data_IF_677083625125
#
_entry.id   IF_677083625125
#
_cell.length_a   1.000
_cell.length_b   1.000
_cell.length_c   1.000
_cell.angle_alpha   90.00
_cell.angle_beta   90.00
_cell.angle_gamma   90.00
#
_symmetry.space_group_name_H-M   'P 1'
#
loop_
_entity.id
_entity.type
_entity.pdbx_description
1 polymer ?
#
# COMPACT_ATOMS: atom_id res chain seq x y z
N UNK A 1 -14.77 21.69 20.74
CA UNK A 1 -14.31 23.28 20.98
C UNK A 1 -13.57 23.35 19.47
N UNK A 2 -13.96 23.21 18.29
CA UNK A 2 -13.46 23.49 17.39
C UNK A 2 -13.07 25.18 17.00
N UNK A 3 -11.91 24.92 17.25
CA UNK A 3 -10.56 26.71 17.22
C UNK A 3 -10.92 26.38 15.34
N UNK A 4 -11.69 27.04 14.79
CA UNK A 4 -11.21 27.18 13.32
C UNK A 4 -10.23 28.32 13.14
N UNK A 5 -8.64 27.75 13.42
CA UNK A 5 -8.10 28.08 12.61
C UNK A 5 -7.76 28.79 11.04
N UNK A 6 -8.52 27.92 10.28
CA UNK A 6 -8.97 28.36 8.73
C UNK A 6 -9.39 30.03 8.72
N UNK A 7 -10.53 30.64 10.06
CA UNK A 7 -11.08 31.66 9.56
C UNK A 7 -10.11 32.32 10.36
N UNK A 8 -9.37 32.74 11.30
CA UNK A 8 -8.35 33.60 11.32
C UNK A 8 -7.03 33.61 10.93
N UNK A 9 -6.65 32.99 9.65
CA UNK A 9 -5.98 33.19 8.60
C UNK A 9 -6.49 33.96 7.47
N UNK A 10 -6.99 33.75 7.14
CA UNK A 10 -8.18 34.39 6.47
C UNK A 10 -8.65 35.76 6.16
N UNK A 11 -9.05 36.39 6.95
CA UNK A 11 -9.73 37.57 6.61
C UNK A 11 -8.19 39.09 7.16
N UNK A 12 -7.31 38.53 7.55
CA UNK A 12 -6.16 39.90 7.53
C UNK A 12 -4.29 39.82 7.20
N UNK A 13 -4.14 38.65 6.44
CA UNK A 13 -2.94 38.05 6.25
C UNK A 13 -2.27 38.37 4.80
N UNK A 14 -1.51 39.76 4.38
CA UNK A 14 -1.43 39.94 3.10
C UNK A 14 -0.29 38.36 2.47
N UNK A 15 -0.33 38.14 0.77
CA UNK A 15 0.71 37.50 0.65
C UNK A 15 2.21 37.20 1.33
N UNK A 16 2.45 38.12 1.72
CA UNK A 16 3.89 38.21 2.27
C UNK A 16 4.06 37.41 3.29
N UNK A 17 2.68 37.33 4.61
CA UNK A 17 2.43 36.99 5.86
C UNK A 17 2.67 35.24 5.39
N UNK A 18 1.80 34.71 5.03
CA UNK A 18 1.39 33.47 4.30
C UNK A 18 2.92 33.12 3.83
N UNK A 19 3.66 33.11 3.28
CA UNK A 19 5.14 33.05 3.16
C UNK A 19 5.75 32.83 4.23
N UNK A 20 5.76 33.43 5.03
CA UNK A 20 6.79 34.11 5.90
C UNK A 20 6.00 32.75 6.89
N UNK A 21 5.01 32.30 7.80
CA UNK A 21 4.48 31.44 7.83
C UNK A 21 5.17 29.76 7.51
N UNK A 22 4.70 29.65 6.17
CA UNK A 22 5.46 28.68 5.55
C UNK A 22 7.02 28.28 5.86
N UNK A 23 7.73 29.25 5.42
CA UNK A 23 9.20 29.34 6.03
C UNK A 23 9.52 29.29 7.44
N UNK A 24 9.06 29.46 8.28
CA UNK A 24 9.03 29.39 9.90
C UNK A 24 8.54 28.00 9.82
N UNK A 25 7.70 27.42 9.67
CA UNK A 25 6.82 26.30 9.82
C UNK A 25 8.01 25.05 9.31
N UNK A 26 8.21 25.33 8.05
CA UNK A 26 9.29 24.03 7.43
C UNK A 26 10.86 24.04 8.28
N UNK A 27 11.39 26.06 8.67
CA UNK A 27 12.32 25.65 9.51
C UNK A 27 11.64 24.74 11.09
N UNK A 28 11.14 24.80 11.58
CA UNK A 28 10.76 24.01 12.70
C UNK A 28 10.58 22.86 12.76
N UNK A 29 9.91 22.31 11.30
CA UNK A 29 10.19 20.72 11.14
C UNK A 29 11.05 20.32 10.87
N UNK A 30 11.98 20.86 10.11
CA UNK A 30 13.34 20.54 9.27
C UNK A 30 13.87 19.19 9.92
N UNK A 31 14.44 19.23 11.41
CA UNK A 31 14.80 18.49 12.28
C UNK A 31 14.35 17.21 12.40
N UNK A 32 12.63 17.60 12.98
CA UNK A 32 11.66 16.65 13.34
C UNK A 32 11.62 15.76 11.77
N UNK A 33 11.62 15.90 10.75
CA UNK A 33 11.76 15.69 9.16
C UNK A 33 12.84 14.66 8.91
N UNK A 34 13.93 15.44 9.07
CA UNK A 34 14.89 14.42 9.25
C UNK A 34 15.52 13.18 9.44
N UNK A 35 14.65 13.36 11.01
CA UNK A 35 14.78 11.92 12.44
C UNK A 35 13.65 11.08 11.67
N UNK A 36 12.39 11.73 11.18
CA UNK A 36 11.34 10.44 10.69
C UNK A 36 12.15 9.69 9.49
N UNK A 37 12.43 10.67 9.03
CA UNK A 37 12.68 9.98 7.52
C UNK A 37 14.05 9.00 7.18
N UNK A 38 14.92 9.37 8.13
CA UNK A 38 16.40 8.55 8.57
C UNK A 38 15.60 7.21 9.60
N UNK A 39 14.66 7.60 10.52
CA UNK A 39 14.08 6.39 11.21
C UNK A 39 12.87 5.68 10.23
N UNK A 40 12.33 6.21 9.92
CA UNK A 40 11.50 5.25 8.44
C UNK A 40 11.96 3.94 7.34
N UNK A 41 13.62 5.40 6.80
CA UNK A 41 13.88 4.41 6.35
C UNK A 41 15.09 3.25 7.38
N UNK A 42 15.35 3.53 8.41
CA UNK A 42 16.38 2.12 9.38
C UNK A 42 14.96 1.41 9.87
N UNK A 43 13.70 1.52 9.70
CA UNK A 43 12.23 0.52 10.48
C UNK A 43 12.24 -0.42 9.31
N UNK A 44 12.15 0.37 8.04
CA UNK A 44 12.02 -0.45 7.15
C UNK A 44 13.03 -1.23 6.89
N UNK A 45 14.28 -0.91 6.45
CA UNK A 45 15.78 -1.92 6.81
C UNK A 45 15.36 -3.22 7.24
N UNK A 46 15.48 -2.86 8.57
CA UNK A 46 14.71 -3.93 10.04
C UNK A 46 13.81 -4.58 9.99
N UNK A 47 13.25 -4.35 9.24
CA UNK A 47 11.44 -4.97 9.00
C UNK A 47 11.59 -6.05 7.94
N UNK A 48 11.94 -5.44 6.66
CA UNK A 48 12.59 -6.21 5.47
C UNK A 48 13.73 -6.83 5.84
N UNK A 49 14.58 -6.75 6.72
CA UNK A 49 15.52 -7.78 7.01
C UNK A 49 15.30 -8.91 7.98
N UNK A 50 14.52 -8.65 8.61
CA UNK A 50 13.69 -9.31 9.55
C UNK A 50 12.47 -10.52 8.53
N UNK A 51 11.71 -9.62 7.84
CA UNK A 51 11.01 -10.71 7.08
C UNK A 51 11.62 -11.59 6.29
N UNK A 52 12.59 -10.94 5.43
CA UNK A 52 13.68 -12.12 4.94
C UNK A 52 13.97 -13.23 5.17
N UNK A 53 14.96 -13.23 6.49
CA UNK A 53 15.10 -14.17 7.07
C UNK A 53 13.73 -15.06 7.61
N UNK A 54 13.01 -14.75 8.16
CA UNK A 54 12.05 -15.65 8.26
C UNK A 54 11.17 -16.19 7.33
N UNK A 55 10.66 -15.36 6.38
CA UNK A 55 10.55 -15.95 5.00
C UNK A 55 11.81 -17.25 4.50
N UNK A 56 12.59 -17.08 4.30
CA UNK A 56 14.11 -18.17 4.02
C UNK A 56 13.80 -19.53 4.84
N UNK A 57 13.40 -19.34 6.37
CA UNK A 57 12.53 -20.66 7.38
C UNK A 57 11.47 -21.09 7.11
N UNK A 58 10.36 -20.67 7.06
CA UNK A 58 8.74 -20.57 7.21
C UNK A 58 8.41 -20.10 5.76
N UNK A 59 8.65 -19.68 4.60
CA UNK A 59 8.30 -19.43 3.40
C UNK A 59 7.87 -20.86 2.20
N UNK A 60 6.94 -20.83 0.99
CA UNK A 60 6.74 -21.81 0.25
C UNK A 60 8.29 -22.61 -0.17
N UNK A 61 9.17 -21.56 -0.94
CA UNK A 61 9.85 -22.22 -1.50
C UNK A 61 10.96 -23.21 -0.71
N UNK A 62 11.12 -23.15 0.82
CA UNK A 62 11.93 -24.22 1.41
C UNK A 62 11.36 -25.53 1.67
N UNK A 63 9.73 -25.77 1.80
CA UNK A 63 9.15 -26.80 2.12
C UNK A 63 8.61 -27.64 1.20
N UNK A 64 7.69 -28.47 1.16
CA UNK A 64 7.35 -29.61 0.89
C UNK A 64 5.70 -29.18 0.94
N UNK A 65 4.61 -29.47 0.10
CA UNK A 65 3.24 -28.80 0.11
C UNK A 65 2.75 -29.34 1.90
N UNK A 66 3.18 -30.26 2.46
CA UNK A 66 2.29 -30.88 3.31
C UNK A 66 3.20 -29.92 4.74
N UNK A 67 4.01 -29.83 4.51
CA UNK A 67 5.03 -29.29 5.56
C UNK A 67 4.76 -27.46 5.56
N UNK A 68 4.28 -27.38 4.46
CA UNK A 68 3.93 -25.74 4.39
C UNK A 68 2.86 -25.50 4.68
N UNK A 69 2.21 -26.31 4.23
CA UNK A 69 0.33 -26.49 4.91
C UNK A 69 0.48 -26.63 6.70
N UNK A 70 1.15 -26.98 6.99
CA UNK A 70 1.00 -27.02 8.89
C UNK A 70 1.76 -25.97 9.05
N UNK A 71 2.81 -25.12 8.54
CA UNK A 71 3.29 -23.89 9.08
C UNK A 71 1.78 -22.91 9.18
N UNK A 72 1.26 -23.11 8.01
CA UNK A 72 0.09 -21.89 7.71
C UNK A 72 -0.50 -22.21 8.49
N UNK A 73 -1.12 -23.75 9.30
CA UNK A 73 -2.18 -23.71 10.34
C UNK A 73 -1.50 -22.96 11.55
N UNK A 74 -0.31 -23.56 11.61
CA UNK A 74 0.50 -23.26 13.27
C UNK A 74 0.89 -21.74 13.48
N UNK A 75 0.80 -21.02 12.22
CA UNK A 75 0.84 -19.51 12.20
C UNK A 75 -0.41 -19.08 12.12
N UNK A 76 -1.57 -19.28 11.78
CA UNK A 76 -3.32 -18.98 12.12
C UNK A 76 -3.05 -19.40 13.00
N UNK A 77 -2.48 -20.56 14.45
CA UNK A 77 -3.08 -20.70 15.83
C UNK A 77 -1.69 -19.24 16.20
N UNK A 78 -0.97 -19.51 16.00
CA UNK A 78 0.05 -18.63 17.13
C UNK A 78 -0.51 -17.07 16.92
N UNK A 79 -1.14 -16.54 15.31
CA UNK A 79 -1.65 -15.24 15.42
C UNK A 79 -2.90 -15.06 16.76
N UNK A 80 -3.80 -16.14 17.00
CA UNK A 80 -4.70 -16.50 17.56
C UNK A 80 -3.31 -16.05 19.36
N UNK A 81 -2.80 -16.66 19.17
CA UNK A 81 -2.36 -16.62 20.65
C UNK A 81 -1.82 -14.92 20.79
N UNK A 82 -0.58 -14.61 20.10
CA UNK A 82 -0.57 -13.36 20.23
C UNK A 82 -1.94 -12.32 19.96
N UNK A 83 -2.88 -12.36 19.60
CA UNK A 83 -3.66 -11.29 19.85
C UNK A 83 -4.64 -11.36 21.37
N UNK A 84 -4.05 -12.69 21.96
CA UNK A 84 -4.94 -12.59 23.17
C UNK A 84 -3.69 -12.17 24.10
N UNK A 85 -2.37 -12.38 24.07
CA UNK A 85 -1.45 -12.30 25.19
C UNK A 85 -0.65 -10.45 24.84
N UNK A 86 -0.91 -10.23 23.35
CA UNK A 86 -0.38 -8.35 23.07
C UNK A 86 -1.51 -7.60 22.79
N UNK A 87 -3.05 -8.12 22.60
CA UNK A 87 -3.94 -7.54 22.53
C UNK A 87 -4.29 -7.21 20.57
N UNK A 88 -5.54 -6.70 20.10
CA UNK A 88 -5.86 -6.97 18.76
C UNK A 88 -5.04 -6.28 18.32
N UNK A 89 -4.18 -6.51 16.92
CA UNK A 89 -3.43 -5.81 16.14
C UNK A 89 -4.03 -4.46 15.12
N UNK A 90 -3.14 -3.39 15.18
CA UNK A 90 -4.46 -2.59 14.02
C UNK A 90 -4.29 -2.58 13.12
N UNK A 91 -5.13 -2.05 12.51
CA UNK A 91 -5.42 -2.16 10.17
C UNK A 91 -4.90 -0.65 10.38
N UNK A 92 -5.13 -0.62 8.81
CA UNK A 92 -5.22 0.65 8.09
C UNK A 92 -5.65 1.66 8.19
N UNK A 93 -6.99 0.81 8.44
CA UNK A 93 -8.63 1.86 8.98
C UNK A 93 -8.46 2.63 10.08
N UNK A 94 -8.37 1.67 10.87
CA UNK A 94 -7.81 3.07 12.33
C UNK A 94 -6.41 3.81 12.28
N UNK A 95 -5.42 3.56 11.77
CA UNK A 95 -4.26 4.08 11.01
C UNK A 95 -5.13 5.65 10.50
N UNK A 96 -5.30 5.33 9.47
CA UNK A 96 -6.80 6.81 8.49
C UNK A 96 -7.59 7.11 9.74
N UNK A 97 -7.95 6.73 10.46
CA UNK A 97 -8.26 7.17 11.80
C UNK A 97 -8.53 8.13 12.60
N UNK A 98 -7.05 7.62 12.98
CA UNK A 98 -6.63 8.21 13.94
C UNK A 98 -5.94 9.29 13.68
N UNK A 99 -5.08 9.70 12.24
CA UNK A 99 -4.62 10.77 11.52
C UNK A 99 -5.73 11.70 11.48
N UNK A 100 -7.06 11.50 10.75
CA UNK A 100 -8.02 12.60 11.08
C UNK A 100 -8.65 13.03 12.56
N UNK A 101 -8.44 11.87 13.21
CA UNK A 101 -9.17 12.63 14.58
C UNK A 101 -8.06 13.24 15.55
N UNK A 102 -6.97 12.54 16.07
CA UNK A 102 -6.19 12.70 16.71
C UNK A 102 -4.76 13.20 16.21
N UNK A 103 -4.77 13.62 14.81
CA UNK A 103 -3.37 14.19 14.40
C UNK A 103 -2.57 13.37 14.34
N UNK A 104 -2.41 12.26 14.89
CA UNK A 104 -1.53 10.90 14.63
C UNK A 104 -1.51 9.36 14.59
N UNK A 105 -0.63 8.75 14.33
CA UNK A 105 -0.83 6.97 14.35
C UNK A 105 -1.18 7.01 16.22
N UNK A 106 -1.80 5.61 16.05
CA UNK A 106 -1.81 5.10 17.13
C UNK A 106 -0.74 4.64 18.01
N UNK A 107 -1.01 4.25 19.80
CA UNK A 107 -0.07 4.44 20.60
C UNK A 107 0.95 2.97 20.06
N UNK A 108 2.05 3.65 20.25
CA UNK A 108 2.91 2.46 20.29
C UNK A 108 2.65 0.97 20.49
N UNK A 109 1.94 0.72 21.39
CA UNK A 109 1.34 -0.43 22.09
C UNK A 109 0.57 -1.63 20.85
N UNK A 110 0.17 -0.79 20.25
CA UNK A 110 -0.28 -1.84 18.77
C UNK A 110 0.74 -2.23 17.93
N UNK A 111 1.86 -1.37 17.85
CA UNK A 111 3.02 -1.95 17.15
C UNK A 111 3.46 -3.53 17.58
N UNK A 112 3.17 -3.59 19.14
CA UNK A 112 3.91 -4.81 19.61
C UNK A 112 3.05 -6.11 19.08
N UNK A 113 1.76 -6.08 18.67
CA UNK A 113 0.71 -7.03 18.01
C UNK A 113 1.05 -6.83 17.00
N UNK A 114 0.77 -5.75 16.11
CA UNK A 114 0.81 -5.96 14.83
C UNK A 114 2.38 -6.47 14.36
N UNK A 115 3.43 -5.87 14.71
CA UNK A 115 4.43 -6.07 13.98
C UNK A 115 5.01 -7.52 13.79
N UNK A 116 4.80 -8.58 15.22
CA UNK A 116 4.98 -9.81 15.07
C UNK A 116 3.96 -11.11 14.31
N UNK A 117 2.64 -10.04 14.22
CA UNK A 117 1.55 -10.83 13.48
C UNK A 117 2.07 -10.58 12.31
N UNK A 118 2.25 -9.22 11.84
CA UNK A 118 2.49 -9.45 9.94
C UNK A 118 3.93 -10.21 9.84
N UNK A 119 4.90 -9.87 10.10
CA UNK A 119 6.18 -10.84 10.31
C UNK A 119 5.67 -12.34 10.03
N UNK A 120 5.24 -13.17 10.81
CA UNK A 120 4.81 -14.46 10.69
C UNK A 120 3.89 -14.72 9.69
N UNK A 121 2.65 -13.77 9.60
CA UNK A 121 1.80 -13.69 8.36
C UNK A 121 2.41 -13.55 6.79
N UNK A 122 2.67 -12.86 6.83
CA UNK A 122 3.93 -12.62 5.20
C UNK A 122 4.90 -13.61 5.30
N UNK A 123 6.08 -13.98 6.31
CA UNK A 123 6.83 -15.11 5.52
C UNK A 123 6.43 -16.44 6.01
N UNK A 124 5.25 -16.54 6.47
CA UNK A 124 4.51 -17.95 6.20
C UNK A 124 4.20 -18.50 4.96
N UNK A 125 3.61 -17.56 4.05
CA UNK A 125 3.22 -17.24 2.64
C UNK A 125 1.58 -17.01 2.67
N UNK A 126 1.33 -15.89 3.68
CA UNK A 126 -0.04 -14.82 3.40
C UNK A 126 0.00 -14.30 2.13
N UNK A 127 -0.77 -14.19 1.47
CA UNK A 127 -1.23 -13.95 0.52
C UNK A 127 -1.16 -11.85 0.32
N UNK A 128 -0.72 -11.60 1.16
CA UNK A 128 -0.61 -10.06 1.63
C UNK A 128 0.87 -9.40 1.85
N UNK A 129 1.12 -8.48 1.87
CA UNK A 129 2.43 -7.79 1.41
C UNK A 129 2.92 -6.82 2.92
N UNK A 130 3.70 -6.48 2.91
CA UNK A 130 4.45 -5.49 4.27
C UNK A 130 3.86 -3.93 4.42
N UNK A 131 3.26 -3.65 3.41
CA UNK A 131 2.65 -2.38 3.11
C UNK A 131 1.90 -1.84 4.26
N UNK A 132 1.26 -2.27 4.71
CA UNK A 132 0.39 -1.81 6.31
C UNK A 132 1.06 -1.59 7.12
N UNK A 133 1.81 -2.92 7.79
CA UNK A 133 2.28 -2.90 9.02
C UNK A 133 3.65 -1.69 8.91
N UNK A 134 4.34 -1.43 7.88
CA UNK A 134 5.72 -1.03 7.72
C UNK A 134 5.11 0.79 7.82
N UNK A 135 4.11 0.75 6.96
CA UNK A 135 3.66 2.46 6.95
C UNK A 135 3.03 2.55 8.73
N UNK A 136 2.30 1.99 8.90
CA UNK A 136 1.87 2.12 10.28
C UNK A 136 3.60 1.96 11.42
N UNK A 137 4.15 1.34 11.43
CA UNK A 137 5.73 2.04 11.87
C UNK A 137 6.33 2.89 12.00
N UNK A 138 6.69 3.16 10.43
CA UNK A 138 7.03 4.38 10.00
C UNK A 138 6.25 5.72 10.65
N UNK A 139 4.87 5.74 10.46
CA UNK A 139 3.89 6.72 10.57
C UNK A 139 3.83 6.86 12.50
N UNK A 140 3.81 5.68 12.76
CA UNK A 140 3.89 5.82 14.29
C UNK A 140 5.26 6.13 15.22
N UNK A 141 6.48 6.18 14.17
CA UNK A 141 7.88 7.06 14.17
C UNK A 141 7.47 8.76 14.26
N UNK A 142 6.70 9.04 13.38
CA UNK A 142 6.08 10.35 13.25
C UNK A 142 5.48 10.78 13.94
N UNK A 143 4.90 10.18 14.81
CA UNK A 143 3.47 10.41 15.40
C UNK A 143 4.74 10.77 17.28
N UNK A 144 5.27 9.79 17.58
CA UNK A 144 6.49 9.91 18.38
C UNK A 144 7.31 10.63 18.41
N UNK A 145 7.95 10.81 16.97
CA UNK A 145 8.99 12.49 17.02
C UNK A 145 8.43 13.55 17.24
N UNK A 146 7.11 13.94 16.76
CA UNK A 146 6.58 14.79 16.84
C UNK A 146 5.79 15.08 18.63
N UNK A 147 5.65 13.89 19.40
CA UNK A 147 5.32 14.39 20.27
C UNK A 147 6.96 14.77 21.37
N UNK A 148 8.23 13.66 21.18
CA UNK A 148 9.18 14.43 21.59
C UNK A 148 9.52 15.87 21.40
N UNK A 149 8.72 16.44 20.49
CA UNK A 149 9.24 17.69 20.17
C UNK A 149 8.37 18.66 20.59
N UNK A 150 7.17 18.34 21.01
CA UNK A 150 5.97 19.09 21.61
C UNK A 150 5.75 20.20 20.82
N UNK A 151 5.19 19.28 19.90
CA UNK A 151 4.33 19.76 18.67
C UNK A 151 3.19 19.50 18.43
N UNK A 152 2.42 20.27 17.78
CA UNK A 152 0.71 20.03 18.03
C UNK A 152 0.17 19.37 17.04
N UNK A 153 -1.43 19.31 16.97
CA UNK A 153 -1.64 18.18 16.47
C UNK A 153 -1.51 18.29 14.81
N UNK A 154 -1.33 19.41 14.24
CA UNK A 154 -1.18 19.47 13.00
C UNK A 154 0.46 19.18 12.42
N UNK A 155 0.97 19.79 13.24
CA UNK A 155 2.41 19.37 13.17
C UNK A 155 2.88 17.84 12.83
N UNK A 156 2.13 17.22 14.28
CA UNK A 156 1.56 16.03 14.38
C UNK A 156 1.73 15.05 13.18
N UNK A 157 0.50 15.80 12.79
CA UNK A 157 -0.25 14.89 11.08
C UNK A 157 0.90 14.91 10.13
N UNK A 158 1.55 16.37 10.10
CA UNK A 158 2.87 16.65 9.23
C UNK A 158 3.50 15.31 9.11
N UNK A 159 3.93 15.19 10.66
CA UNK A 159 5.26 13.78 10.70
C UNK A 159 4.86 13.12 10.74
N UNK A 160 3.47 12.62 10.82
CA UNK A 160 2.97 10.65 11.07
C UNK A 160 2.95 10.54 9.10
N UNK A 161 2.22 11.31 8.39
CA UNK A 161 2.40 11.54 6.99
C UNK A 161 3.80 11.06 6.29
N UNK A 162 4.84 12.13 6.85
CA UNK A 162 6.09 11.90 6.64
C UNK A 162 6.75 10.52 6.82
N UNK A 163 6.11 10.12 8.11
CA UNK A 163 7.14 8.58 8.68
C UNK A 163 6.28 7.56 7.59
N UNK A 164 5.11 7.76 6.71
CA UNK A 164 3.85 6.57 6.10
C UNK A 164 4.58 7.00 4.67
N UNK A 165 5.36 8.31 4.58
CA UNK A 165 5.86 8.37 2.93
C UNK A 165 7.15 7.81 3.10
N UNK A 166 8.18 7.85 3.98
CA UNK A 166 9.41 7.06 4.38
C UNK A 166 8.89 5.60 4.34
N UNK A 167 8.34 5.11 5.05
CA UNK A 167 7.74 3.57 4.63
C UNK A 167 7.26 2.83 3.61
N UNK A 168 6.30 3.81 3.06
CA UNK A 168 5.97 3.23 1.35
C UNK A 168 7.44 3.94 0.58
N UNK A 169 8.57 4.58 0.67
CA UNK A 169 9.18 4.93 -0.19
C UNK A 169 10.55 3.79 -0.06
N UNK A 170 10.71 2.78 0.78
CA UNK A 170 11.45 1.57 0.95
C UNK A 170 10.80 0.58 0.15
N UNK A 171 9.51 0.48 0.22
CA UNK A 171 8.73 -0.74 -0.24
C UNK A 171 8.54 -0.59 -2.01
N UNK A 172 8.59 0.75 -2.53
CA UNK A 172 8.07 0.63 -3.58
C UNK A 172 9.61 1.14 -4.40
N UNK A 173 10.40 1.29 -3.53
CA UNK A 173 11.82 2.09 -4.54
C UNK A 173 11.44 3.67 -5.28
N UNK A 174 10.18 4.50 -4.81
CA UNK A 174 9.91 5.02 -5.50
C UNK A 174 9.85 6.64 -4.68
N UNK A 175 10.44 7.10 -4.59
CA UNK A 175 10.38 7.94 -3.15
C UNK A 175 8.79 9.23 -3.62
N UNK A 176 9.10 9.91 -4.63
CA UNK A 176 7.90 11.13 -4.99
C UNK A 176 6.09 10.01 -5.21
N UNK A 177 6.25 8.91 -5.57
CA UNK A 177 5.42 7.98 -5.85
C UNK A 177 4.78 7.85 -4.55
N UNK A 178 5.70 7.26 -2.81
CA UNK A 178 5.20 7.06 -2.24
C UNK A 178 4.88 8.33 -1.45
N UNK A 179 5.04 9.36 -1.41
CA UNK A 179 4.96 10.97 -1.07
C UNK A 179 3.62 11.41 -1.21
N UNK A 180 3.00 11.11 -2.31
CA UNK A 180 1.78 10.98 -2.86
C UNK A 180 0.88 10.40 -2.40
N UNK A 181 1.42 8.98 -2.76
CA UNK A 181 0.44 7.65 -1.85
C UNK A 181 0.35 7.82 -0.13
N UNK A 182 1.10 8.26 0.07
CA UNK A 182 1.08 8.58 1.84
C UNK A 182 -0.06 9.78 2.29
N UNK A 183 -0.20 10.60 1.15
CA UNK A 183 -1.09 11.60 1.00
C UNK A 183 -2.48 11.26 0.75
N UNK A 184 -2.27 10.27 -0.15
CA UNK A 184 -4.08 10.79 -0.81
C UNK A 184 -4.57 9.56 -0.30
N UNK A 185 -3.87 8.37 0.28
CA UNK A 185 -4.73 6.85 0.89
C UNK A 185 -5.61 7.50 2.32
N UNK A 186 -5.56 8.51 2.38
CA UNK A 186 -6.30 9.15 3.37
C UNK A 186 -7.53 9.20 3.03
N UNK A 187 -7.65 9.92 1.49
CA UNK A 187 -8.56 10.39 1.26
C UNK A 187 -9.66 9.69 0.12
N UNK A 188 -10.66 9.99 0.10
CA UNK A 188 -11.75 9.29 -1.02
C UNK A 188 -11.82 10.11 -2.16
N UNK A 189 -11.50 11.12 -2.21
CA UNK A 189 -11.17 12.18 -3.24
C UNK A 189 -10.27 14.04 -2.55
N UNK A 190 -9.54 13.82 -3.57
CA UNK A 190 -9.06 15.35 -3.67
C UNK A 190 -7.47 14.79 -3.01
N UNK A 191 -6.71 15.76 -2.21
CA UNK A 191 -5.79 16.23 -1.08
C UNK A 191 -6.18 16.94 -0.12
N UNK A 192 -6.39 16.55 0.84
CA UNK A 192 -6.18 17.64 2.54
C UNK A 192 -4.68 17.44 2.62
N UNK A 193 -4.63 18.35 4.07
CA UNK A 193 -2.69 18.49 4.50
C UNK A 193 -1.96 18.46 3.26
N UNK A 194 -2.32 19.41 2.25
CA UNK A 194 -0.90 20.16 1.03
C UNK A 194 0.56 20.50 2.01
N UNK A 195 0.20 21.26 3.03
CA UNK A 195 1.50 21.38 4.29
C UNK A 195 2.25 20.52 3.83
N UNK A 196 1.75 18.94 4.23
CA UNK A 196 2.59 17.69 4.48
C UNK A 196 2.97 17.17 3.05
N UNK A 197 2.70 18.14 1.94
CA UNK A 197 3.36 17.71 0.89
C UNK A 197 4.83 17.43 0.56
N UNK A 198 5.53 18.91 1.33
CA UNK A 198 7.14 18.69 1.15
C UNK A 198 7.48 18.27 2.34
N UNK A 199 7.24 18.37 3.52
CA UNK A 199 7.94 17.11 4.48
C UNK A 199 8.10 15.67 4.49
N UNK A 200 6.76 15.27 3.17
CA UNK A 200 6.77 13.77 2.61
C UNK A 200 7.78 13.61 1.71
N UNK A 201 7.85 14.20 0.99
CA UNK A 201 8.94 13.97 -0.02
C UNK A 201 9.99 13.94 0.63
N UNK A 202 10.46 15.30 1.12
CA UNK A 202 12.15 15.21 2.13
C UNK A 202 11.97 13.95 2.43
N UNK A 203 11.28 13.68 3.55
CA UNK A 203 11.23 12.14 4.48
C UNK A 203 11.29 10.67 3.61
N UNK A 204 10.45 10.89 2.23
CA UNK A 204 10.18 9.65 1.43
C UNK A 204 12.03 9.41 0.84
N UNK A 205 12.61 11.13 0.60
CA UNK A 205 13.92 10.69 -0.03
C UNK A 205 14.84 10.02 0.88
N UNK A 206 14.50 10.78 2.07
CA UNK A 206 15.98 10.28 3.01
C UNK A 206 15.51 9.16 3.66
N UNK A 207 14.20 8.72 3.96
CA UNK A 207 14.26 7.28 3.95
C UNK A 207 14.43 5.93 3.16
N UNK A 208 14.27 6.53 1.85
CA UNK A 208 14.78 5.78 0.63
C UNK A 208 16.75 5.74 0.67
N UNK A 209 17.22 6.22 0.53
CA UNK A 209 18.26 6.94 0.78
C UNK A 209 19.08 6.13 1.93
N UNK A 210 18.22 6.16 3.42
CA UNK A 210 18.84 5.67 4.51
C UNK A 210 18.78 3.91 4.48
N UNK A 211 17.27 3.73 3.83
CA UNK A 211 17.13 2.27 3.34
C UNK A 211 18.56 1.30 2.84
N UNK A 212 18.82 2.26 1.77
CA UNK A 212 20.11 2.07 0.85
C UNK A 212 20.91 2.40 0.79
N UNK A 213 21.70 2.69 2.02
CA UNK A 213 22.60 2.94 3.16
C UNK A 213 22.73 2.05 3.71
N UNK A 214 21.76 1.47 4.47
CA UNK A 214 21.91 0.46 5.27
C UNK A 214 21.76 -1.17 4.95
N UNK A 215 21.34 -1.17 3.75
CA UNK A 215 20.96 -2.90 2.91
C UNK A 215 21.70 -3.09 2.26
N UNK A 216 22.37 -1.59 1.32
CA UNK A 216 23.33 -1.98 0.08
C UNK A 216 22.33 -2.09 -0.60
N UNK A 217 20.89 -2.29 -0.92
CA UNK A 217 20.35 -2.35 -1.91
C UNK A 217 20.43 -1.95 -3.15
N UNK A 218 20.38 -1.91 -4.07
CA UNK A 218 20.70 -0.57 -5.64
C UNK A 218 19.58 -0.08 -6.02
N UNK A 219 19.84 1.35 -6.56
CA UNK A 219 18.66 2.35 -7.14
C UNK A 219 17.94 1.74 -8.16
N UNK A 220 18.32 0.51 -8.44
CA UNK A 220 17.45 -0.22 -9.42
C UNK A 220 15.76 -0.07 -9.25
N UNK A 221 14.90 -0.14 -9.96
CA UNK A 221 13.37 -0.73 -9.60
C UNK A 221 13.01 -1.91 -9.54
N UNK A 222 12.21 -1.68 -8.29
CA UNK A 222 11.82 -3.40 -7.53
C UNK A 222 11.43 -4.42 -8.76
N UNK A 223 11.30 -3.75 -9.67
CA UNK A 223 10.56 -4.78 -11.09
C UNK A 223 11.01 -3.86 -12.31
N UNK A 224 11.73 -5.22 -12.89
CA UNK A 224 12.04 -4.67 -14.22
C UNK A 224 11.12 -5.55 -15.26
N UNK A 225 10.17 -4.08 -15.62
CA UNK A 225 8.98 -4.36 -17.17
C UNK A 225 9.82 -4.38 -18.37
N UNK A 226 9.26 -4.73 -19.06
CA UNK A 226 9.66 -4.82 -20.50
C UNK A 226 9.74 -3.41 -21.40
N UNK A 227 10.97 -3.01 -21.70
CA UNK A 227 11.12 -1.65 -22.50
C UNK A 227 9.78 -1.09 -23.32
N UNK A 228 9.67 0.15 -22.69
CA UNK A 228 8.48 0.99 -23.62
C UNK A 228 8.97 0.96 -25.26
N UNK A 229 8.46 0.22 -26.32
CA UNK A 229 8.71 0.56 -27.49
C UNK A 229 7.98 2.07 -27.60
N UNK A 230 8.07 2.28 -29.08
CA UNK A 230 7.44 3.49 -29.57
C UNK A 230 6.11 3.64 -29.22
N UNK A 231 5.30 4.59 -28.26
CA UNK A 231 3.86 4.93 -28.04
C UNK A 231 3.45 5.40 -29.47
N UNK A 232 2.12 4.61 -29.26
CA UNK A 232 1.59 5.11 -30.43
C UNK A 232 -0.34 5.76 -29.63
N UNK A 233 -0.91 6.40 -30.84
CA UNK A 233 -1.90 6.76 -30.70
C UNK A 233 -3.43 6.06 -30.07
N UNK A 234 -3.12 4.46 -30.59
CA UNK A 234 -3.93 3.63 -29.99
C UNK A 234 -3.56 2.90 -28.26
N UNK A 235 -2.58 3.33 -28.43
CA UNK A 235 -2.11 3.05 -26.69
C UNK A 235 -3.49 4.05 -25.90
N UNK A 236 -3.43 5.16 -26.26
CA UNK A 236 -4.62 5.59 -25.63
C UNK A 236 -6.07 5.44 -25.57
N UNK A 237 -6.22 5.06 -26.01
CA UNK A 237 -7.31 4.05 -26.48
C UNK A 237 -7.20 2.78 -25.47
N UNK A 238 -6.12 1.86 -25.23
CA UNK A 238 -5.72 0.36 -24.48
C UNK A 238 -6.10 1.11 -23.30
N UNK A 239 -5.29 2.24 -23.16
CA UNK A 239 -5.16 2.87 -21.53
C UNK A 239 -6.91 3.67 -21.11
N UNK A 240 -7.99 3.77 -21.95
CA UNK A 240 -9.28 3.89 -21.22
C UNK A 240 -10.10 2.28 -21.06
N UNK A 241 -9.38 1.74 -22.12
CA UNK A 241 -10.12 0.19 -21.60
C UNK A 241 -9.62 -0.38 -20.36
N UNK A 242 -8.32 -0.36 -20.59
CA UNK A 242 -7.91 -1.05 -18.93
C UNK A 242 -7.99 0.20 -17.93
N UNK A 243 -8.30 0.97 -17.91
CA UNK A 243 -9.00 1.93 -17.06
C UNK A 243 -10.22 1.31 -16.54
N UNK A 244 -11.04 1.01 -17.58
CA UNK A 244 -12.88 0.74 -16.93
C UNK A 244 -12.29 -0.91 -16.48
N UNK A 245 -11.24 -1.82 -17.35
CA UNK A 245 -11.35 -3.13 -16.54
C UNK A 245 -10.46 -3.40 -15.38
N UNK A 246 -9.53 -2.55 -14.87
CA UNK A 246 -9.08 -1.97 -13.50
C UNK A 246 -10.10 -1.58 -12.66
N UNK A 247 -11.04 -1.09 -12.91
CA UNK A 247 -12.45 0.02 -12.08
C UNK A 247 -12.79 -1.45 -11.50
N UNK A 248 -13.96 -2.20 -12.77
CA UNK A 248 -14.59 -3.43 -12.77
C UNK A 248 -13.90 -4.41 -11.96
N UNK A 249 -12.61 -4.69 -12.06
CA UNK A 249 -11.65 -5.78 -11.39
C UNK A 249 -11.68 -5.45 -9.65
N UNK A 250 -11.55 -3.70 -9.25
CA UNK A 250 -11.76 -3.41 -8.19
C UNK A 250 -12.83 -2.99 -7.46
N UNK A 251 -13.73 -3.09 -7.92
CA UNK A 251 -15.41 -2.92 -7.63
C UNK A 251 -15.38 -4.83 -6.98
N UNK A 252 -14.94 -5.54 -7.60
CA UNK A 252 -15.31 -7.27 -8.09
C UNK A 252 -14.35 -7.12 -6.41
N UNK A 253 -13.06 -7.14 -5.93
CA UNK A 253 -11.84 -6.99 -5.29
C UNK A 253 -12.83 -6.46 -3.97
N UNK A 254 -12.80 -5.61 -4.05
CA UNK A 254 -13.90 -4.60 -2.82
C UNK A 254 -15.24 -5.36 -2.23
N UNK A 255 -15.73 -6.01 -3.10
CA UNK A 255 -17.33 -6.81 -2.97
C UNK A 255 -17.35 -7.92 -2.34
N UNK A 256 -16.11 -8.59 -3.06
CA UNK A 256 -15.92 -9.87 -2.26
C UNK A 256 -15.19 -10.28 -1.66
N UNK A 257 -13.74 -9.19 -0.98
CA UNK A 257 -13.36 -8.85 0.48
C UNK A 257 -14.40 -8.05 1.47
N UNK A 258 -15.42 -7.54 1.15
CA UNK A 258 -16.49 -7.32 2.28
C UNK A 258 -17.31 -8.55 2.65
N UNK A 259 -17.54 -8.95 1.24
CA UNK A 259 -18.35 -10.21 1.15
C UNK A 259 -18.01 -11.69 2.51
N UNK A 260 -16.62 -12.17 2.40
CA UNK A 260 -15.58 -12.58 2.78
C UNK A 260 -15.74 -12.41 4.40
N UNK A 261 -15.38 -11.12 4.29
CA UNK A 261 -15.30 -10.49 5.99
C UNK A 261 -16.63 -10.69 6.89
N UNK A 262 -17.90 -10.06 5.85
CA UNK A 262 -18.89 -10.83 6.55
C UNK A 262 -19.17 -11.86 6.78
N UNK A 263 -18.96 -12.77 6.28
CA UNK A 263 -18.95 -14.34 6.44
C UNK A 263 -18.37 -14.91 7.47
N UNK A 264 -17.02 -14.19 7.72
CA UNK A 264 -15.94 -15.17 8.25
C UNK A 264 -16.23 -14.50 9.77
N UNK A 265 -17.26 -13.03 9.79
CA UNK A 265 -17.57 -12.79 11.03
C UNK A 265 -18.66 -13.67 12.14
N UNK A 266 -19.17 -15.02 11.06
CA UNK A 266 -19.67 -15.87 11.54
C UNK A 266 -19.21 -16.80 12.44
N UNK A 267 -17.76 -17.18 12.06
CA UNK A 267 -17.09 -17.91 12.69
C UNK A 267 -16.28 -17.21 13.99
N UNK A 268 -16.06 -18.05 14.92
CA UNK A 268 -15.37 -17.59 16.41
C UNK A 268 -14.10 -17.08 16.14
N UNK A 269 -13.78 -16.08 16.42
CA UNK A 269 -12.80 -15.21 16.12
C UNK A 269 -11.37 -15.95 16.32
N UNK A 270 -11.42 -17.07 17.52
CA UNK A 270 -10.26 -17.97 17.82
C UNK A 270 -10.11 -18.43 16.80
N UNK A 271 -10.70 -19.81 16.18
CA UNK A 271 -10.56 -20.59 14.93
C UNK A 271 -10.45 -19.73 13.52
N UNK A 272 -10.60 -18.46 13.91
CA UNK A 272 -10.29 -18.22 12.16
C UNK A 272 -8.93 -17.65 11.53
N UNK A 273 -7.89 -17.30 12.19
CA UNK A 273 -6.50 -17.73 11.72
C UNK A 273 -6.25 -18.77 11.54
N UNK A 274 -6.44 -19.88 12.20
CA UNK A 274 -5.94 -21.08 11.90
C UNK A 274 -6.62 -21.66 10.60
N UNK A 275 -8.33 -21.74 10.42
CA UNK A 275 -8.87 -22.17 9.24
C UNK A 275 -8.80 -21.01 7.97
N UNK A 276 -8.11 -19.87 7.99
CA UNK A 276 -7.64 -18.89 7.47
C UNK A 276 -6.42 -19.50 6.69
N UNK A 277 -5.55 -20.45 7.79
CA UNK A 277 -4.22 -20.97 7.71
C UNK A 277 -4.40 -22.08 6.12
N UNK A 278 -5.41 -23.15 6.83
CA UNK A 278 -6.20 -23.85 6.14
C UNK A 278 -6.36 -24.04 4.71
N UNK A 279 -7.30 -22.81 4.68
CA UNK A 279 -7.98 -22.54 3.22
C UNK A 279 -6.79 -22.35 2.32
N UNK A 280 -5.99 -21.64 3.09
CA UNK A 280 -4.52 -21.27 2.32
C UNK A 280 -3.60 -22.56 1.57
N UNK A 281 -3.26 -23.25 2.86
CA UNK A 281 -2.60 -24.32 2.25
C UNK A 281 -3.55 -25.60 1.19
N UNK A 282 -4.81 -25.34 1.49
CA UNK A 282 -5.55 -25.99 0.42
C UNK A 282 -5.44 -25.11 -0.93
N UNK A 283 -5.48 -23.65 -1.26
CA UNK A 283 -5.25 -22.76 -2.30
C UNK A 283 -3.54 -22.89 -2.84
N UNK A 284 -2.68 -23.54 -2.23
CA UNK A 284 -1.44 -23.85 -2.47
C UNK A 284 -1.49 -24.69 -3.07
N UNK A 285 -2.36 -25.92 -2.74
CA UNK A 285 -2.32 -26.95 -3.52
C UNK A 285 -2.50 -26.86 -5.02
N UNK A 286 -3.68 -25.91 -5.23
CA UNK A 286 -3.70 -25.75 -6.35
C UNK A 286 -2.91 -25.05 -7.30
N UNK A 287 -1.99 -23.47 -6.60
CA UNK A 287 -1.39 -23.09 -7.22
C UNK A 287 -0.39 -22.11 -6.37
N UNK A 288 0.83 -22.47 -7.12
CA UNK A 288 1.81 -21.46 -5.78
C UNK A 288 1.64 -19.95 -5.52
N UNK A 289 0.66 -19.59 -6.80
CA UNK A 289 0.67 -18.04 -6.76
C UNK A 289 -0.51 -17.86 -6.04
N UNK A 290 -1.24 -18.32 -5.33
CA UNK A 290 -2.15 -18.36 -3.82
C UNK A 290 -1.06 -17.89 -2.76
N UNK A 291 -0.80 -18.11 -2.60
CA UNK A 291 0.30 -17.89 -1.52
C UNK A 291 1.35 -16.62 -1.60
N UNK A 292 1.98 -15.90 -0.74
CA UNK A 292 2.95 -14.91 -1.16
C UNK A 292 2.26 -13.54 -1.50
N UNK A 293 3.45 -12.19 -1.08
CA UNK A 293 2.20 -10.73 -1.60
C UNK A 293 2.61 -10.82 -3.43
N UNK A 294 2.57 -11.67 -3.91
CA UNK A 294 3.68 -11.83 -5.37
C UNK A 294 5.21 -10.97 -6.06
N UNK A 295 5.39 -10.32 -4.90
CA UNK A 295 6.63 -9.33 -5.07
C UNK A 295 7.80 -10.16 -6.00
N UNK A 296 8.22 -11.32 -5.59
CA UNK A 296 9.16 -12.14 -6.00
C UNK A 296 8.30 -12.74 -7.01
N UNK A 297 7.13 -13.03 -7.16
CA UNK A 297 6.56 -13.65 -8.70
C UNK A 297 6.27 -12.65 -10.12
N UNK A 298 5.88 -11.57 -9.51
CA UNK A 298 6.13 -10.02 -10.55
C UNK A 298 7.02 -10.36 -11.86
N UNK A 299 8.19 -10.69 -11.60
CA UNK A 299 9.28 -11.39 -12.82
C UNK A 299 8.82 -12.41 -13.55
N UNK A 300 7.99 -13.08 -12.69
CA UNK A 300 7.91 -14.51 -13.56
C UNK A 300 6.92 -14.42 -14.66
N UNK A 301 6.05 -13.55 -14.23
CA UNK A 301 4.41 -12.29 -15.09
C UNK A 301 4.96 -11.83 -15.98
N UNK A 302 6.37 -11.09 -15.52
CA UNK A 302 6.63 -9.96 -16.88
C UNK A 302 7.16 -10.36 -17.51
N UNK A 303 8.36 -11.63 -17.05
CA UNK A 303 9.36 -12.36 -18.24
C UNK A 303 8.52 -12.90 -19.34
N UNK A 304 6.85 -13.00 -19.73
CA UNK A 304 6.12 -13.10 -20.64
C UNK A 304 6.38 -14.99 -20.99
N UNK A 305 6.90 -15.28 -19.93
CA UNK A 305 7.02 -17.05 -20.32
C UNK A 305 5.64 -17.91 -20.09
N UNK A 306 4.91 -17.31 -19.32
CA UNK A 306 3.57 -18.10 -18.80
C UNK A 306 2.33 -18.00 -19.98
N UNK A 307 1.35 -19.11 -20.23
CA UNK A 307 0.90 -19.39 -20.71
C UNK A 307 -0.39 -18.54 -20.45
N UNK A 308 -1.14 -18.45 -21.42
CA UNK A 308 -3.02 -17.53 -21.14
C UNK A 308 -3.58 -18.28 -20.26
N UNK A 309 -3.59 -20.03 -19.86
CA UNK A 309 -4.13 -20.24 -19.11
C UNK A 309 -3.16 -20.02 -17.40
N UNK A 310 -1.98 -20.48 -17.47
CA UNK A 310 -1.53 -19.90 -16.29
C UNK A 310 -1.88 -19.00 -15.62
N UNK A 311 -1.52 -17.95 -16.64
CA UNK A 311 -1.86 -15.92 -16.30
C UNK A 311 -2.94 -16.21 -15.32
N UNK A 312 -4.20 -16.88 -16.19
CA UNK A 312 -5.77 -17.01 -15.45
C UNK A 312 -5.62 -17.34 -14.24
N UNK A 313 -4.99 -19.04 -13.86
CA UNK A 313 -4.80 -19.55 -12.67
C UNK A 313 -4.17 -18.53 -11.63
N UNK A 314 -3.10 -17.82 -12.43
CA UNK A 314 -2.53 -17.35 -11.11
C UNK A 314 -3.24 -16.15 -10.68
N UNK A 315 -3.83 -14.76 -12.00
CA UNK A 315 -4.74 -14.02 -11.00
C UNK A 315 -5.89 -15.03 -9.87
N UNK A 316 -6.34 -15.73 -10.86
CA UNK A 316 -7.34 -16.13 -9.59
C UNK A 316 -7.22 -16.64 -8.11
N UNK A 317 -6.20 -17.43 -8.48
CA UNK A 317 -4.93 -18.27 -7.16
C UNK A 317 -4.48 -16.65 -6.41
N UNK A 318 -4.25 -15.99 -6.62
CA UNK A 318 -3.62 -14.82 -6.13
C UNK A 318 -4.71 -13.60 -5.48
N UNK A 319 -6.28 -13.55 -6.33
CA UNK A 319 -7.29 -13.23 -5.77
C UNK A 319 -8.12 -14.02 -4.64
N UNK A 320 -8.03 -15.05 -4.58
CA UNK A 320 -8.54 -16.68 -3.51
C UNK A 320 -7.45 -16.08 -2.51
N UNK A 321 -5.98 -16.05 -2.68
CA UNK A 321 -5.44 -15.98 -1.57
C UNK A 321 -5.18 -14.99 -0.62
N UNK A 322 -5.99 -14.05 -1.23
CA UNK A 322 -5.75 -12.46 -1.21
C UNK A 322 -7.21 -11.93 0.28
N UNK A 323 -8.15 -12.63 -0.67
CA UNK A 323 -9.71 -12.60 0.26
C UNK A 323 -9.67 -13.88 1.31
N UNK A 324 -8.95 -15.01 1.42
CA UNK A 324 -8.52 -15.60 2.60
C UNK A 324 -7.74 -15.05 3.41
N UNK A 325 -7.16 -14.44 3.05
CA UNK A 325 -5.77 -13.53 4.12
C UNK A 325 -6.43 -12.51 4.88
N UNK A 326 -7.34 -11.52 4.13
CA UNK A 326 -7.83 -10.59 4.27
C UNK A 326 -9.37 -11.15 5.82
N UNK A 327 -9.99 -12.19 5.07
CA UNK A 327 -11.09 -12.72 5.92
C UNK A 327 -10.79 -13.49 7.16
N UNK A 328 -9.48 -14.32 6.96
CA UNK A 328 -8.74 -15.13 7.94
C UNK A 328 -8.21 -13.93 9.03
N UNK A 329 -8.23 -12.64 8.77
CA UNK A 329 -7.55 -11.92 9.78
C UNK A 329 -6.09 -11.93 10.13
N UNK A 330 -5.90 -12.54 9.38
CA UNK A 330 -3.84 -12.09 8.91
C UNK A 330 -3.79 -10.94 8.58
N UNK A 331 -2.51 -10.66 8.60
CA UNK A 331 -2.43 -9.14 8.56
C UNK A 331 -1.31 -9.23 7.58
N UNK A 332 -1.23 -8.01 6.84
CA UNK A 332 -0.52 -7.06 5.96
C UNK A 332 -1.14 -6.71 5.03
N UNK A 333 -0.50 -5.55 3.70
CA UNK A 333 -0.98 -4.75 2.59
C UNK A 333 -1.58 -5.61 1.95
N UNK A 334 -2.48 -4.86 0.61
CA UNK A 334 -3.01 -5.51 -0.46
C UNK A 334 -2.37 -4.81 -1.66
N UNK A 335 -1.22 -3.92 -1.61
CA UNK A 335 -1.40 -3.06 -2.69
C UNK A 335 -0.48 -3.95 -3.57
N UNK A 336 0.61 -4.38 -3.57
CA UNK A 336 1.45 -5.58 -3.84
C UNK A 336 0.70 -6.58 -4.67
N UNK A 337 -0.32 -7.33 -4.00
CA UNK A 337 -1.13 -7.71 -4.41
C UNK A 337 -1.68 -7.84 -5.79
N UNK A 338 -2.45 -5.87 -5.76
CA UNK A 338 -3.32 -5.87 -6.44
C UNK A 338 -2.31 -5.36 -7.91
N UNK A 339 -1.09 -4.69 -7.89
CA UNK A 339 -0.16 -5.15 -8.91
C UNK A 339 0.27 -6.28 -9.73
N UNK A 340 0.34 -7.40 -8.83
CA UNK A 340 0.73 -8.51 -9.49
C UNK A 340 -0.18 -8.88 -10.55
N UNK A 341 -1.63 -8.58 -9.47
CA UNK A 341 -2.96 -8.96 -10.85
C UNK A 341 -3.09 -8.10 -11.81
N UNK A 342 -3.14 -7.00 -11.54
CA UNK A 342 -2.97 -5.63 -12.96
C UNK A 342 -1.81 -6.25 -13.85
N UNK A 343 -0.64 -6.61 -13.49
CA UNK A 343 0.56 -6.84 -13.96
C UNK A 343 0.32 -8.05 -14.93
N UNK A 344 -0.21 -9.58 -13.58
CA UNK A 344 -0.55 -10.47 -14.78
C UNK A 344 -2.28 -10.51 -15.71
N UNK A 345 -2.98 -9.31 -15.45
CA UNK A 345 -3.77 -9.10 -16.33
C UNK A 345 -3.94 -8.80 -17.40
N UNK A 346 -2.53 -7.50 -17.46
CA UNK A 346 -2.19 -6.86 -18.78
C UNK A 346 -1.09 -7.75 -19.50
N UNK A 347 -0.48 -8.69 -19.13
CA UNK A 347 0.25 -9.71 -19.62
C UNK A 347 -0.63 -10.48 -20.47
N UNK A 348 -1.59 -11.21 -19.94
CA UNK A 348 -3.02 -12.09 -20.60
C UNK A 348 -3.76 -11.37 -21.48
N UNK A 349 -3.74 -9.91 -21.28
CA UNK A 349 -4.48 -9.28 -22.33
C UNK A 349 -3.59 -9.10 -23.57
N UNK A 350 -2.29 -8.95 -23.70
CA UNK A 350 -1.17 -8.77 -24.77
C UNK A 350 -1.27 -10.13 -25.08
N UNK A 351 -1.74 -11.31 -24.48
CA UNK A 351 -1.53 -12.08 -25.16
C UNK A 351 -2.37 -12.72 -26.07
N UNK A 352 -3.92 -12.07 -25.66
CA UNK A 352 -4.85 -12.19 -26.39
C UNK A 352 -5.23 -10.88 -27.46
N UNK A 353 -4.40 -9.95 -27.24
CA UNK A 353 -3.96 -9.07 -28.52
C UNK A 353 -2.64 -8.74 -28.54
N UNK A 354 -1.93 -9.23 -29.16
CA UNK A 354 -0.47 -8.89 -29.70
C UNK A 354 0.40 -8.18 -30.00
N UNK A 355 -0.79 -7.26 -31.14
CA UNK A 355 0.04 -5.96 -31.43
C UNK A 355 -0.45 -4.95 -30.77
N UNK A 356 -0.61 -4.96 -29.33
CA UNK A 356 -0.55 -3.86 -28.13
C UNK A 356 0.56 -3.88 -27.84
N UNK A 357 0.70 -3.18 -26.90
CA UNK A 357 2.13 -2.33 -26.16
C UNK A 357 1.81 -3.10 -24.68
N UNK A 358 2.47 -4.66 -24.55
CA UNK A 358 2.78 -5.21 -23.25
C UNK A 358 2.96 -4.45 -21.90
N UNK A 359 3.69 -3.79 -21.76
CA UNK A 359 4.08 -2.67 -20.61
C UNK A 359 2.78 -1.72 -20.36
N UNK A 360 2.01 -1.07 -21.93
CA UNK A 360 1.12 0.09 -21.45
C UNK A 360 0.18 -0.95 -20.54
N UNK A 361 -0.23 -2.49 -21.21
CA UNK A 361 -1.66 -2.78 -20.77
C UNK A 361 -1.18 -3.80 -19.47
N UNK A 362 0.28 -3.96 -18.77
CA UNK A 362 0.82 -4.19 -17.68
C UNK A 362 0.52 -2.99 -16.55
N UNK A 363 1.06 -2.12 -16.97
CA UNK A 363 1.65 -1.07 -15.95
C UNK A 363 0.15 -0.32 -16.07
N UNK A 364 -0.71 0.05 -16.64
CA UNK A 364 -1.73 0.55 -16.76
C UNK A 364 -3.13 -0.15 -15.94
N UNK A 365 -2.83 -1.02 -16.24
CA UNK A 365 -3.86 -2.29 -15.31
C UNK A 365 -3.50 -2.55 -13.67
N UNK A 366 -2.25 -2.52 -13.80
CA UNK A 366 -1.66 -2.51 -12.47
C UNK A 366 -2.03 -1.19 -11.38
N UNK A 367 -1.98 -0.12 -11.94
CA UNK A 367 -1.96 1.57 -11.50
C UNK A 367 -4.13 1.35 -11.27
N UNK A 368 -4.85 1.08 -12.30
CA UNK A 368 -6.19 0.89 -12.56
C UNK A 368 -6.74 0.38 -11.09
N UNK A 369 -6.19 -1.15 -10.85
CA UNK A 369 -6.73 -1.54 -10.43
C UNK A 369 -6.77 -1.82 -8.62
N UNK A 370 -5.39 -0.53 -8.23
CA UNK A 370 -4.77 -0.19 -7.21
C UNK A 370 -5.45 1.17 -6.81
N UNK A 371 -5.97 2.14 -7.86
CA UNK A 371 -6.40 2.78 -7.54
C UNK A 371 -7.61 2.81 -7.19
N UNK A 372 -8.69 1.88 -7.65
CA UNK A 372 -10.18 1.47 -7.89
C UNK A 372 -10.05 1.37 -6.16
N UNK A 373 -9.24 0.52 -5.80
CA UNK A 373 -8.98 -0.02 -4.33
C UNK A 373 -8.83 0.91 -3.43
N UNK A 374 -7.70 1.79 -3.60
CA UNK A 374 -6.69 2.72 -2.87
C UNK A 374 -7.33 3.93 -3.06
N UNK A 375 -7.78 4.15 -3.92
CA UNK A 375 -8.42 6.03 -3.86
C UNK A 375 -6.99 6.81 -4.07
N UNK A 376 -6.03 6.05 -4.54
CA UNK A 376 -4.51 6.91 -4.69
C UNK A 376 -4.29 6.63 -6.28
N UNK A 377 -4.34 8.07 -7.10
CA UNK A 377 -4.22 7.75 -8.51
C UNK A 377 -2.75 8.57 -8.96
N UNK A 378 -2.34 9.60 -8.31
CA UNK A 378 -1.36 10.44 -8.40
C UNK A 378 0.11 9.07 -7.51
N UNK A 379 -0.31 8.94 -6.51
CA UNK A 379 0.59 7.94 -5.86
C UNK A 379 0.59 6.61 -6.07
N UNK A 380 -0.19 5.84 -6.78
CA UNK A 380 -0.07 4.82 -7.65
C UNK A 380 0.70 4.99 -9.03
N UNK A 381 0.02 6.04 -9.78
CA UNK A 381 0.80 6.14 -11.12
C UNK A 381 1.95 6.49 -10.77
N UNK A 382 2.98 7.19 -9.81
CA UNK A 382 4.21 7.52 -9.95
C UNK A 382 5.04 6.74 -9.87
N UNK A 383 4.67 5.56 -8.69
CA UNK A 383 4.92 4.47 -7.90
C UNK A 383 5.37 3.66 -9.23
N UNK A 384 4.60 3.25 -10.05
CA UNK A 384 4.08 1.84 -11.13
C UNK A 384 5.30 2.78 -12.45
N UNK A 385 5.19 4.29 -12.64
CA UNK A 385 5.88 4.78 -13.67
C UNK A 385 7.36 4.89 -13.47
N UNK A 386 7.99 4.93 -12.20
CA UNK A 386 9.18 4.82 -11.72
C UNK A 386 9.90 3.59 -11.57
N UNK A 387 8.89 2.68 -11.99
CA UNK A 387 9.65 1.29 -12.33
C UNK A 387 9.40 1.11 -13.64
N UNK A 388 8.51 1.15 -14.07
CA UNK A 388 8.43 1.06 -15.87
C UNK A 388 8.61 2.06 -17.01
N UNK A 389 8.98 3.00 -16.42
CA UNK A 389 9.44 4.41 -17.24
C UNK A 389 8.44 5.62 -17.48
N UNK A 390 9.31 6.88 -16.96
CA UNK A 390 8.66 7.94 -17.28
C UNK A 390 7.10 7.89 -18.41
N UNK A 391 7.49 7.50 -19.44
CA UNK A 391 7.31 7.87 -20.76
C UNK A 391 5.60 6.95 -20.90
N UNK A 392 5.25 6.33 -19.69
CA UNK A 392 3.95 5.26 -19.67
C UNK A 392 3.18 6.64 -18.78
N UNK A 393 3.57 7.81 -18.53
CA UNK A 393 2.73 8.44 -17.62
C UNK A 393 1.50 9.29 -18.22
N UNK A 394 1.26 9.35 -19.69
CA UNK A 394 0.30 9.74 -20.02
C UNK A 394 -1.21 8.52 -19.77
N UNK A 395 -0.78 7.19 -20.09
CA UNK A 395 -1.54 6.47 -20.21
C UNK A 395 -1.98 5.66 -19.32
N UNK A 396 -0.95 5.49 -18.07
CA UNK A 396 -1.14 5.13 -16.22
C UNK A 396 -2.24 5.85 -16.19
N UNK A 397 -2.13 7.87 -15.94
CA UNK A 397 -2.62 8.55 -15.37
C UNK A 397 -4.29 8.74 -16.16
N UNK A 398 -4.69 8.16 -17.58
CA UNK A 398 -5.62 8.14 -17.90
C UNK A 398 -6.42 6.93 -17.13
N UNK A 399 -5.82 6.05 -16.99
CA UNK A 399 -6.31 4.57 -16.35
C UNK A 399 -6.55 5.09 -14.85
N UNK A 400 -5.91 5.72 -14.32
CA UNK A 400 -5.99 5.74 -12.83
C UNK A 400 -7.34 6.75 -12.44
N UNK A 401 -7.52 7.69 -13.72
CA UNK A 401 -8.88 8.60 -13.48
C UNK A 401 -9.81 7.68 -13.50
N UNK A 402 -9.63 7.22 -14.60
CA UNK A 402 -11.08 6.28 -14.74
C UNK A 402 -11.47 5.47 -14.30
N UNK A 403 -10.45 4.80 -13.55
CA UNK A 403 -10.64 4.26 -12.80
C UNK A 403 -10.84 4.52 -10.94
N UNK A 404 -10.32 5.42 -10.32
CA UNK A 404 -11.02 6.80 -9.06
C UNK A 404 -12.33 7.30 -10.19
N UNK A 405 -12.30 7.00 -10.75
CA UNK A 405 -14.23 7.99 -10.86
C UNK A 405 -15.16 6.91 -11.01
N UNK A 406 -14.87 5.74 -11.85
CA UNK A 406 -16.26 4.75 -11.84
C UNK A 406 -16.23 3.68 -10.74
N UNK A 407 -15.25 4.08 -9.86
CA UNK A 407 -15.16 3.44 -8.48
C UNK A 407 -15.62 4.65 -7.08
N UNK A 408 -15.62 5.70 -7.30
CA UNK A 408 -15.98 6.60 -6.45
C UNK A 408 -16.79 6.31 -5.41
N UNK A 409 -17.82 5.59 -6.09
CA UNK A 409 -18.87 4.94 -4.89
C UNK A 409 -18.69 3.95 -3.90
N UNK A 410 -17.54 3.25 -4.41
CA UNK A 410 -17.08 1.72 -3.89
C UNK A 410 -15.96 1.91 -2.71
N UNK A 411 -16.36 1.70 -1.83
CA UNK A 411 -15.37 1.84 -0.57
C UNK A 411 -14.97 -0.04 -0.01
N UNK A 412 -12.95 0.39 0.50
CA UNK A 412 -12.46 -0.49 0.84
C UNK A 412 -12.11 -0.12 1.99
N UNK A 413 -11.53 0.95 2.47
CA UNK A 413 -11.00 1.69 3.58
C UNK A 413 -11.88 2.68 4.03
N UNK A 414 -12.51 1.93 4.65
CA UNK A 414 -14.10 2.96 5.48
C UNK A 414 -13.66 4.39 6.30
N UNK A 415 -12.82 4.13 6.84
CA UNK A 415 -11.95 5.31 7.53
C UNK A 415 -11.47 6.26 6.26
N UNK A 416 -11.47 6.33 5.09
CA UNK A 416 -10.87 7.61 4.33
C UNK A 416 -12.09 8.70 4.39
N UNK A 417 -11.91 9.74 4.67
CA UNK A 417 -12.66 11.03 4.61
C UNK A 417 -12.93 11.82 3.11
N UNK A 418 -14.23 11.72 3.04
CA UNK A 418 -14.64 12.76 1.58
C UNK A 418 -14.64 14.32 1.78
N UNK A 419 -13.07 14.71 1.41
CA UNK A 419 -13.60 16.62 1.44
C UNK A 419 -14.10 17.21 1.78
N UNK A 420 -14.89 17.95 3.01
CA UNK A 420 -15.63 18.58 3.10
C UNK A 420 -15.51 19.97 2.27
N UNK A 421 -16.65 20.11 1.53
CA UNK A 421 -16.27 21.10 0.64
C UNK A 421 -16.57 22.58 1.82
N UNK A 422 -15.07 23.63 1.73
CA UNK A 422 -15.46 24.67 2.42
C UNK A 422 -16.97 25.03 2.08
N UNK A 423 -17.75 25.22 3.53
CA UNK A 423 -18.85 26.16 3.66
C UNK A 423 -18.64 27.51 3.46
N UNK A 424 -18.33 27.84 2.14
CA UNK A 424 -19.03 29.08 1.63
C UNK A 424 -19.94 29.46 2.13
N UNK A 425 -19.80 30.07 3.03
CA UNK A 425 -21.43 30.70 3.39
C UNK A 425 -21.98 31.79 2.62
N UNK A 426 -23.27 31.67 1.92
CA UNK A 426 -24.04 31.96 0.92
C UNK A 426 -24.67 33.77 1.94
#
# INVERSE_FOLDING_TARGET
MDVDFEHAADEHSGPGRRARFFVELQARLAIPVLLVGVGGGATGAAYIGVLNVLTRTLGPGSHTVLVQAAILVAVGAAITVIARVLGESGNVELLVDNIHVLGGAEDVRTLRSLIPTSLLCISAGGAMGPEAPLVQASGTLGTWVAARFDLDADEMRILTITGMAAGFAVLFGAPLGAALFALEILHRRGLQYYEALLPALIGSLIGFAANVVLTGVGLEPLWQLPAVGQLQSTDLLWAVGIGVLGAAGAVVFTVMSTAARRLAARIPALVLPALGGLVLAGLFWWSPFALTNGEGQVQTVVAGSLTASALAVAIAAKFAGVITTIAGRWKGGFIIPLFFMGFAGGQLLHLAFPSSNATVLMAGLAVALCVGVTKTPLGSTLAVTQMAGLTLLPMTLIAAVLALVLTSSTVMIETQRERTPNRVDR
#
